data_IF_047830933133
#
_entry.id   IF_047830933133
#
_cell.length_a   1.000
_cell.length_b   1.000
_cell.length_c   1.000
_cell.angle_alpha   90.00
_cell.angle_beta   90.00
_cell.angle_gamma   90.00
#
_symmetry.space_group_name_H-M   'P 1'
#
loop_
_entity.id
_entity.type
_entity.pdbx_description
1 polymer ?
#
# COMPACT_ATOMS: atom_id res chain seq x y z
N UNK A 1 -14.16 -9.30 11.01
CA UNK A 1 -13.46 -9.25 12.00
C UNK A 1 -12.03 -10.24 11.36
N UNK A 2 -12.56 -11.90 10.99
CA UNK A 2 -11.79 -12.85 10.49
C UNK A 2 -10.67 -12.40 9.43
N UNK A 3 -10.96 -11.88 8.66
CA UNK A 3 -10.02 -11.10 7.62
C UNK A 3 -9.15 -10.47 7.88
N UNK A 4 -9.50 -9.85 8.81
CA UNK A 4 -8.11 -8.92 9.48
C UNK A 4 -6.84 -9.41 10.17
N UNK A 5 -7.58 -10.19 10.92
CA UNK A 5 -6.30 -11.28 11.69
C UNK A 5 -5.43 -11.95 10.46
N UNK A 6 -6.24 -12.80 9.47
CA UNK A 6 -5.30 -12.97 8.38
C UNK A 6 -4.21 -12.23 7.70
N UNK A 7 -4.73 -11.38 7.42
CA UNK A 7 -4.23 -10.12 7.10
C UNK A 7 -3.22 -9.54 7.97
N UNK A 8 -2.90 -9.42 8.81
CA UNK A 8 -2.18 -9.36 9.82
C UNK A 8 -0.89 -10.25 9.75
N UNK A 9 -1.56 -11.71 9.73
CA UNK A 9 -0.30 -12.59 9.98
C UNK A 9 0.16 -12.71 8.56
N UNK A 10 -0.27 -12.58 7.42
CA UNK A 10 0.54 -12.77 6.32
C UNK A 10 1.36 -11.76 5.60
N UNK A 11 0.93 -9.83 6.28
CA UNK A 11 1.65 -9.08 6.34
C UNK A 11 2.95 -9.23 7.70
N UNK A 12 3.41 -10.13 8.88
CA UNK A 12 4.28 -10.60 9.40
C UNK A 12 5.08 -11.39 9.01
N UNK A 13 4.11 -12.23 8.11
CA UNK A 13 5.46 -13.38 7.15
C UNK A 13 5.91 -12.18 6.18
N UNK A 14 5.12 -11.63 5.27
CA UNK A 14 6.12 -10.79 4.44
C UNK A 14 7.06 -10.00 4.79
N UNK A 15 6.61 -9.20 6.11
CA UNK A 15 8.40 -8.71 6.49
C UNK A 15 9.38 -10.11 7.21
N UNK A 16 8.97 -10.77 7.38
CA UNK A 16 10.21 -12.18 7.60
C UNK A 16 10.51 -12.48 5.75
N UNK A 17 9.77 -12.66 5.19
CA UNK A 17 10.45 -12.79 3.50
C UNK A 17 11.32 -11.03 2.88
N UNK A 18 10.53 -10.34 3.68
CA UNK A 18 11.36 -8.96 2.76
C UNK A 18 12.83 -9.31 3.58
N UNK A 19 12.99 -10.21 4.37
CA UNK A 19 14.27 -10.45 5.31
C UNK A 19 15.23 -10.96 4.23
N UNK A 20 14.34 -12.18 4.06
CA UNK A 20 15.02 -13.40 3.37
C UNK A 20 15.67 -12.67 2.43
N UNK A 21 14.78 -11.62 1.07
CA UNK A 21 15.00 -11.26 0.40
C UNK A 21 16.50 -10.77 -0.08
N UNK A 22 16.88 -10.02 1.58
CA UNK A 22 17.51 -9.09 1.46
C UNK A 22 19.07 -9.61 2.09
N UNK A 23 18.58 -11.05 2.94
CA UNK A 23 19.58 -11.56 3.02
C UNK A 23 20.64 -12.46 1.81
N UNK A 24 19.20 -12.77 0.50
CA UNK A 24 20.14 -13.33 -0.63
C UNK A 24 20.29 -12.29 -2.14
N UNK A 25 21.13 -13.07 -2.86
CA UNK A 25 21.17 -12.43 -4.01
C UNK A 25 20.56 -12.63 -5.24
N UNK A 26 19.92 -11.55 -6.20
CA UNK A 26 18.86 -11.87 -6.77
C UNK A 26 19.02 -12.75 -8.08
N UNK A 27 20.67 -12.68 -8.78
CA UNK A 27 21.59 -13.13 -9.71
C UNK A 27 21.65 -14.82 -9.26
N UNK A 28 22.46 -14.86 -8.11
CA UNK A 28 23.10 -16.04 -7.79
C UNK A 28 22.10 -17.55 -7.16
N UNK A 29 21.24 -16.97 -6.53
CA UNK A 29 20.16 -17.33 -5.37
C UNK A 29 19.27 -17.67 -6.35
N UNK A 30 18.76 -18.55 -7.67
CA UNK A 30 17.82 -18.64 -8.66
C UNK A 30 16.64 -19.07 -8.31
N UNK A 31 15.54 -18.10 -7.79
CA UNK A 31 14.18 -18.46 -7.73
C UNK A 31 13.68 -19.14 -6.44
N UNK A 32 13.22 -18.66 -5.13
CA UNK A 32 12.82 -18.78 -3.94
C UNK A 32 11.58 -18.17 -3.99
N UNK A 33 10.21 -19.33 -4.26
CA UNK A 33 8.76 -18.89 -4.62
C UNK A 33 8.11 -17.91 -2.80
N UNK A 34 7.60 -16.87 -2.79
CA UNK A 34 7.19 -16.69 -1.68
C UNK A 34 5.70 -18.12 -1.15
N UNK A 35 5.46 -18.28 0.47
CA UNK A 35 4.19 -18.79 0.57
C UNK A 35 3.06 -17.69 -0.15
N UNK A 36 1.70 -18.56 -0.72
CA UNK A 36 0.72 -17.77 -1.49
C UNK A 36 0.44 -16.34 -0.54
N UNK A 37 -0.19 -16.29 0.32
CA UNK A 37 -0.40 -15.19 1.39
C UNK A 37 1.03 -14.19 1.62
N UNK A 38 2.11 -14.39 1.44
CA UNK A 38 3.23 -13.94 1.35
C UNK A 38 3.73 -12.96 -0.21
N UNK A 39 2.91 -13.71 -1.18
CA UNK A 39 2.79 -13.33 -2.36
C UNK A 39 2.37 -12.25 -2.75
N UNK A 40 0.67 -12.49 -1.70
CA UNK A 40 -0.44 -11.91 -2.02
C UNK A 40 -0.16 -10.51 -1.50
N UNK A 41 0.64 -10.32 0.01
CA UNK A 41 1.00 -8.98 0.08
C UNK A 41 2.28 -8.40 -0.44
N UNK A 42 3.16 -9.22 -1.16
CA UNK A 42 3.78 -8.66 -1.98
C UNK A 42 3.34 -8.09 -3.49
N UNK A 43 2.31 -8.51 -3.97
CA UNK A 43 1.50 -8.01 -4.81
C UNK A 43 0.76 -6.83 -4.27
N UNK A 44 -0.06 -6.54 -3.41
CA UNK A 44 -0.54 -5.26 -2.64
C UNK A 44 0.55 -4.26 -2.57
N UNK A 45 1.80 -4.76 -1.88
CA UNK A 45 2.76 -3.76 -1.40
C UNK A 45 3.35 -3.22 -3.47
N UNK A 46 3.49 -3.84 -3.96
CA UNK A 46 4.18 -3.38 -5.27
C UNK A 46 2.53 -2.27 -5.67
N UNK A 47 1.37 -2.43 -5.59
CA UNK A 47 0.87 -1.50 -6.17
C UNK A 47 0.63 -0.39 -5.11
N UNK A 48 1.19 -0.17 -4.50
CA UNK A 48 1.67 1.04 -3.73
C UNK A 48 3.39 1.22 -3.96
N UNK A 49 3.72 1.46 -5.18
CA UNK A 49 5.06 1.75 -5.58
C UNK A 49 5.95 2.53 -4.99
N UNK A 50 5.07 3.73 -4.56
CA UNK A 50 6.25 4.62 -3.80
C UNK A 50 6.68 3.99 -2.61
N UNK A 51 5.49 3.30 -1.61
CA UNK A 51 6.11 2.99 -0.31
C UNK A 51 6.90 1.37 -0.34
N UNK A 52 6.63 0.79 -1.57
CA UNK A 52 7.30 -0.55 -2.41
C UNK A 52 8.88 -0.04 -2.17
N UNK A 53 9.22 1.06 -3.04
CA UNK A 53 10.51 1.15 -3.76
C UNK A 53 10.93 1.92 -2.02
N UNK A 54 10.88 3.03 -1.61
CA UNK A 54 11.31 3.12 -0.25
C UNK A 54 11.49 2.03 0.49
N UNK A 55 10.84 1.56 1.32
CA UNK A 55 10.92 0.19 2.01
C UNK A 55 11.78 -0.64 1.55
N UNK A 56 11.28 -1.52 0.38
CA UNK A 56 12.68 -1.90 -0.88
C UNK A 56 14.17 -1.31 -0.15
N UNK A 57 14.45 -0.19 -0.57
CA UNK A 57 15.50 0.64 -0.86
C UNK A 57 16.08 0.58 1.06
N UNK A 58 15.07 0.68 1.87
CA UNK A 58 15.90 0.79 3.54
C UNK A 58 15.84 -0.32 3.53
N UNK A 59 15.34 -1.48 3.29
CA UNK A 59 15.49 -2.49 3.91
C UNK A 59 16.35 -3.11 3.65
N UNK A 60 17.18 -3.30 2.48
CA UNK A 60 18.09 -4.01 1.87
C UNK A 60 18.80 -3.14 0.36
N UNK A 61 18.36 -2.02 0.28
CA UNK A 61 18.85 -1.15 -0.56
C UNK A 61 18.77 -1.68 -2.39
N UNK A 62 18.94 -1.04 -3.03
CA UNK A 62 18.90 -1.05 -4.38
C UNK A 62 18.86 -2.87 -5.09
N UNK A 63 19.51 -3.65 -4.45
CA UNK A 63 19.27 -5.13 -4.65
C UNK A 63 18.24 -5.78 -3.95
N UNK A 64 17.49 -5.09 -3.50
CA UNK A 64 15.75 -5.52 -3.60
C UNK A 64 15.18 -4.88 -4.37
N UNK A 65 15.40 -4.39 -5.53
CA UNK A 65 14.78 -4.06 -6.61
C UNK A 65 14.63 -4.96 -7.48
N UNK A 66 15.75 -5.25 -7.46
CA UNK A 66 16.27 -6.41 -8.44
C UNK A 66 15.51 -7.78 -8.49
N UNK A 67 14.85 -8.07 -7.85
CA UNK A 67 13.73 -8.98 -7.00
C UNK A 67 12.47 -9.01 -8.21
N UNK A 68 12.23 -9.70 -9.21
CA UNK A 68 10.76 -9.93 -9.95
C UNK A 68 10.33 -10.57 -9.39
N UNK A 69 9.08 -9.93 -9.52
CA UNK A 69 7.29 -10.94 -8.91
C UNK A 69 7.30 -12.26 -9.62
N UNK A 70 7.22 -13.65 -9.11
CA UNK A 70 7.49 -14.68 -9.46
C UNK A 70 6.03 -15.22 -9.98
N UNK A 71 4.76 -13.95 -10.97
CA UNK A 71 3.79 -14.86 -11.69
C UNK A 71 3.98 -15.83 -12.02
N UNK A 72 4.55 -15.88 -13.05
CA UNK A 72 4.27 -17.25 -14.46
C UNK A 72 4.64 -18.73 -13.22
N UNK A 73 5.80 -18.52 -12.82
CA UNK A 73 5.82 -19.66 -11.70
C UNK A 73 4.88 -20.04 -10.68
N UNK A 74 4.30 -19.20 -9.96
CA UNK A 74 3.18 -18.86 -8.99
C UNK A 74 2.06 -19.32 -9.47
N UNK A 75 1.78 -19.40 -10.79
CA UNK A 75 0.25 -20.02 -11.48
C UNK A 75 1.10 -21.25 -11.74
N UNK A 76 2.03 -22.04 -12.55
CA UNK A 76 2.30 -22.92 -12.55
C UNK A 76 1.80 -24.07 -11.80
N UNK A 77 2.50 -23.77 -10.65
CA UNK A 77 1.85 -24.78 -9.42
C UNK A 77 0.76 -24.71 -8.55
N UNK A 78 -0.06 -23.39 -9.05
CA UNK A 78 -1.24 -23.18 -8.45
C UNK A 78 -2.22 -24.22 -9.77
N UNK A 79 -1.73 -24.60 -10.77
CA UNK A 79 -2.39 -25.26 -11.90
C UNK A 79 -2.21 -27.02 -11.41
N UNK A 80 -0.84 -27.05 -10.36
CA UNK A 80 -0.79 -28.37 -9.97
C UNK A 80 -1.33 -29.08 -8.78
N UNK A 81 -2.18 -28.28 -8.68
CA UNK A 81 -3.26 -28.09 -7.25
C UNK A 81 -2.59 -27.40 -5.70
N UNK A 82 -3.90 -26.95 -4.93
CA UNK A 82 -3.34 -26.08 -3.87
C UNK A 82 -2.81 -26.83 -2.71
N UNK A 83 -2.41 -28.04 -2.75
CA UNK A 83 -1.36 -28.87 -1.82
C UNK A 83 0.30 -28.71 -2.30
N UNK A 84 0.09 -28.47 -3.65
CA UNK A 84 1.74 -28.48 -4.07
C UNK A 84 2.64 -27.78 -3.81
N UNK A 85 3.38 -27.93 -3.48
CA UNK A 85 4.71 -27.18 -2.43
C UNK A 85 5.97 -27.23 -3.22
N UNK A 86 6.27 -26.38 -3.46
CA UNK A 86 8.06 -26.26 -4.35
C UNK A 86 8.90 -26.50 -2.93
N UNK A 87 9.63 -27.95 -2.84
CA UNK A 87 10.25 -27.90 -2.07
C UNK A 87 11.70 -27.40 -2.10
N UNK A 88 12.49 -26.55 -2.78
CA UNK A 88 13.63 -25.86 -2.50
C UNK A 88 13.43 -24.98 -1.87
N UNK A 89 11.79 -23.76 -1.99
CA UNK A 89 11.56 -22.92 -1.46
C UNK A 89 11.07 -23.18 -0.35
N UNK A 90 10.14 -24.56 0.10
CA UNK A 90 10.14 -24.45 1.60
C UNK A 90 11.39 -24.85 2.30
N UNK A 91 12.29 -25.05 2.16
CA UNK A 91 13.26 -25.25 2.69
C UNK A 91 14.27 -24.34 2.71
N UNK A 92 14.84 -23.65 1.87
CA UNK A 92 15.09 -22.27 2.20
C UNK A 92 14.07 -21.47 3.60
N UNK A 93 12.79 -21.41 2.91
CA UNK A 93 12.00 -20.73 4.29
C UNK A 93 11.84 -20.93 5.38
N UNK A 94 11.96 -22.80 5.56
CA UNK A 94 12.27 -23.30 7.26
C UNK A 94 13.39 -22.86 8.03
N UNK A 95 13.95 -23.01 6.84
CA UNK A 95 15.85 -22.40 7.65
C UNK A 95 15.96 -21.63 7.64
N UNK A 96 15.10 -20.41 7.10
CA UNK A 96 15.40 -19.15 7.52
C UNK A 96 14.47 -18.16 8.56
N UNK A 97 13.23 -19.31 8.60
CA UNK A 97 12.30 -19.08 9.75
C UNK A 97 11.23 -20.20 10.19
N UNK A 98 12.29 -21.06 10.96
CA UNK A 98 11.74 -22.36 11.67
C UNK A 98 10.89 -22.38 12.19
N UNK A 99 10.05 -21.18 13.04
CA UNK A 99 8.97 -21.17 13.83
C UNK A 99 7.49 -21.15 12.82
N UNK A 100 8.09 -20.68 11.70
CA UNK A 100 6.79 -20.05 11.13
C UNK A 100 6.66 -21.26 9.50
N UNK A 101 5.37 -22.08 9.34
CA UNK A 101 5.66 -22.96 8.03
C UNK A 101 5.35 -22.56 6.67
N UNK A 102 5.89 -23.26 5.97
CA UNK A 102 5.62 -22.59 4.39
C UNK A 102 4.13 -22.44 4.34
N UNK A 103 3.34 -23.09 4.56
CA UNK A 103 1.98 -22.93 4.20
C UNK A 103 1.43 -22.58 5.63
N UNK A 104 1.08 -21.15 5.60
CA UNK A 104 0.32 -21.06 6.66
C UNK A 104 -1.26 -22.00 6.97
N UNK A 105 -1.65 -22.23 7.76
CA UNK A 105 -2.99 -22.27 8.23
C UNK A 105 -3.14 -21.44 9.45
N UNK A 106 -3.77 -20.70 9.38
CA UNK A 106 -4.61 -19.41 10.27
C UNK A 106 -5.25 -20.05 11.51
N UNK A 107 -4.79 -20.73 12.15
CA UNK A 107 -5.18 -20.99 13.64
C UNK A 107 -4.93 -19.94 15.14
N UNK A 108 -3.66 -19.59 14.67
CA UNK A 108 -3.02 -19.08 15.80
C UNK A 108 -4.12 -18.25 16.28
N UNK A 109 -4.09 -18.70 18.10
CA UNK A 109 -5.23 -17.63 18.57
C UNK A 109 -4.39 -16.24 19.30
N UNK A 110 -3.11 -15.62 19.00
CA UNK A 110 -2.35 -15.44 19.16
C UNK A 110 -1.03 -14.57 18.32
N UNK A 111 -1.15 -13.45 18.36
CA UNK A 111 0.20 -12.44 17.63
C UNK A 111 1.29 -11.74 18.70
N UNK A 112 2.45 -11.75 17.69
CA UNK A 112 3.35 -11.29 18.49
C UNK A 112 3.25 -9.45 18.65
N UNK A 113 3.03 -9.20 20.17
CA UNK A 113 3.46 -7.75 20.18
C UNK A 113 4.55 -7.17 21.17
N UNK A 114 5.72 -6.64 20.09
CA UNK A 114 6.57 -5.80 20.80
C UNK A 114 6.35 -4.45 21.40
N UNK A 115 6.53 -4.53 23.15
CA UNK A 115 6.42 -3.67 23.50
C UNK A 115 6.68 -2.28 23.34
N UNK A 116 6.41 -1.07 22.61
CA UNK A 116 7.52 0.28 22.21
C UNK A 116 8.15 0.72 23.68
N UNK A 117 7.42 0.10 25.28
CA UNK A 117 8.16 0.97 26.51
C UNK A 117 9.16 0.26 26.59
N UNK A 118 9.60 -1.27 26.51
CA UNK A 118 10.72 -2.13 27.07
C UNK A 118 10.97 -3.13 26.48
N UNK A 119 11.14 -3.30 24.98
CA UNK A 119 11.22 -3.67 23.95
C UNK A 119 10.92 -5.33 24.17
N UNK A 120 10.01 -5.34 24.64
CA UNK A 120 10.03 -7.34 25.01
C UNK A 120 8.49 -7.35 23.94
N UNK A 121 8.55 -8.49 23.36
CA UNK A 121 7.92 -9.34 22.52
C UNK A 121 6.46 -10.10 23.52
N UNK A 122 5.63 -9.57 23.76
CA UNK A 122 4.87 -10.30 24.13
C UNK A 122 3.68 -11.27 23.42
N UNK A 123 2.95 -12.28 23.79
CA UNK A 123 2.02 -12.65 22.78
C UNK A 123 0.29 -12.55 23.13
N UNK A 124 -0.17 -11.79 22.59
CA UNK A 124 -1.69 -11.01 22.64
C UNK A 124 -2.67 -11.65 21.53
N UNK A 125 -3.83 -12.48 21.93
CA UNK A 125 -5.29 -12.57 21.49
C UNK A 125 -5.66 -11.98 19.84
N UNK A 126 -5.60 -12.87 19.10
CA UNK A 126 -5.47 -11.95 17.73
C UNK A 126 -6.72 -11.29 17.50
N UNK A 127 -7.30 -11.36 18.46
CA UNK A 127 -8.90 -10.51 18.40
C UNK A 127 -8.53 -9.09 19.17
N UNK A 128 -7.84 -9.18 20.13
CA UNK A 128 -7.47 -7.96 20.77
C UNK A 128 -6.49 -6.98 19.75
N UNK A 129 -4.83 -7.82 19.48
CA UNK A 129 -4.38 -6.99 19.06
C UNK A 129 -5.13 -6.19 17.13
N UNK A 130 -6.37 -7.21 16.70
CA UNK A 130 -6.63 -6.34 15.68
C UNK A 130 -7.59 -5.06 16.58
N UNK A 131 -8.49 -4.82 17.40
CA UNK A 131 -8.86 -4.22 18.11
C UNK A 131 -8.21 -2.98 18.40
N UNK A 132 -6.99 -3.32 18.94
CA UNK A 132 -5.71 -2.35 19.09
C UNK A 132 -5.51 -1.33 17.77
N UNK A 133 -5.40 -2.45 16.73
CA UNK A 133 -4.68 -1.78 15.47
C UNK A 133 -5.43 -1.18 14.47
N UNK A 134 -7.09 -1.31 14.97
CA UNK A 134 -7.69 -1.03 13.79
C UNK A 134 -9.27 -0.61 14.72
N UNK A 135 -9.37 -0.48 15.56
CA UNK A 135 -10.05 -0.22 17.02
C UNK A 135 -9.72 1.02 17.41
N UNK A 136 -10.73 1.12 18.83
CA UNK A 136 -9.81 2.15 19.86
C UNK A 136 -9.45 1.54 21.33
N UNK A 137 -8.79 0.17 20.57
CA UNK A 137 -8.65 -0.63 21.92
C UNK A 137 -7.25 -0.54 22.99
N UNK A 138 -6.70 -1.40 23.51
CA UNK A 138 -5.47 -0.70 24.19
C UNK A 138 -4.56 -2.42 24.65
N UNK A 139 -3.12 -2.23 24.49
CA UNK A 139 -2.90 -3.14 25.13
C UNK A 139 -1.88 -3.11 25.96
N UNK A 140 -1.83 -3.57 27.47
CA UNK A 140 -0.75 -3.58 28.40
C UNK A 140 0.26 -4.69 28.17
N UNK A 141 1.75 -3.94 28.59
CA UNK A 141 2.47 -5.18 28.33
C UNK A 141 2.63 -5.80 29.86
N UNK A 142 3.04 -7.47 29.61
CA UNK A 142 2.60 -8.04 30.99
C UNK A 142 4.00 -7.72 31.86
N UNK A 143 5.62 -7.68 31.01
CA UNK A 143 6.73 -7.29 31.43
C UNK A 143 6.58 -5.51 32.28
N UNK A 144 5.89 -4.89 31.39
CA UNK A 144 6.46 -3.20 32.09
C UNK A 144 5.26 -3.16 33.19
N UNK A 145 4.24 -2.94 32.55
CA UNK A 145 2.80 -2.92 33.38
C UNK A 145 2.63 -1.20 33.08
N UNK A 146 3.00 -0.20 32.25
CA UNK A 146 3.16 0.56 32.08
C UNK A 146 1.86 1.40 31.63
N UNK A 147 0.79 0.76 31.78
CA UNK A 147 -0.83 1.01 31.09
C UNK A 147 -1.12 0.49 29.68
N UNK A 148 -1.99 1.20 29.29
CA UNK A 148 -2.59 0.67 27.81
C UNK A 148 -2.17 1.15 26.47
N UNK A 149 -1.68 0.60 26.00
CA UNK A 149 -0.69 0.78 24.62
C UNK A 149 -1.82 0.84 23.67
N UNK A 150 -2.16 2.20 22.78
CA UNK A 150 -3.20 2.09 21.68
C UNK A 150 -2.55 2.56 20.74
N UNK A 151 -3.06 2.19 18.83
CA UNK A 151 -2.40 2.63 18.01
C UNK A 151 -1.24 3.61 17.98
N UNK A 152 -1.76 5.17 18.49
CA UNK A 152 -1.34 6.09 18.32
C UNK A 152 -0.32 6.58 19.09
N UNK A 153 -0.13 5.74 20.44
CA UNK A 153 0.97 5.69 21.30
C UNK A 153 1.73 4.45 20.68
N UNK A 154 1.80 3.79 20.09
CA UNK A 154 2.46 2.61 19.73
C UNK A 154 3.15 2.81 18.37
N UNK A 155 2.19 3.87 17.88
CA UNK A 155 3.32 3.90 16.27
C UNK A 155 4.43 5.43 16.60
N UNK A 156 3.62 6.39 17.32
CA UNK A 156 4.57 7.40 18.07
C UNK A 156 5.68 6.88 18.64
N UNK A 157 5.76 5.44 19.23
CA UNK A 157 7.23 5.18 20.08
C UNK A 157 8.45 4.64 19.67
N UNK A 158 7.25 3.57 18.21
CA UNK A 158 8.03 3.41 17.13
C UNK A 158 9.11 4.34 15.94
N UNK A 159 8.35 5.37 16.25
CA UNK A 159 8.92 6.29 15.41
C UNK A 159 9.86 7.10 16.55
N UNK A 160 9.92 7.08 17.37
CA UNK A 160 11.15 6.94 18.77
C UNK A 160 11.94 6.45 18.85
N UNK A 161 11.86 5.05 18.66
CA UNK A 161 12.75 4.25 18.54
C UNK A 161 13.37 4.01 17.23
N UNK A 162 13.24 4.65 16.22
CA UNK A 162 13.98 5.01 14.89
C UNK A 162 14.82 6.15 15.20
N UNK A 163 14.51 7.32 16.01
CA UNK A 163 14.66 8.29 16.28
C UNK A 163 15.86 8.09 16.73
N UNK A 164 15.59 7.77 17.90
CA UNK A 164 16.83 7.04 18.92
C UNK A 164 18.30 6.10 18.18
N UNK A 165 18.00 5.61 17.09
CA UNK A 165 18.83 4.62 16.16
C UNK A 165 19.32 5.51 15.28
N UNK A 166 18.86 6.95 15.06
CA UNK A 166 19.59 8.24 14.30
C UNK A 166 20.42 8.85 15.19
N UNK A 167 20.33 8.96 16.62
CA UNK A 167 20.83 9.95 17.75
C UNK A 167 22.15 8.86 18.14
N UNK A 168 22.16 7.39 18.16
CA UNK A 168 23.40 6.79 18.53
C UNK A 168 24.62 6.83 17.75
N UNK A 169 25.40 6.34 18.43
CA UNK A 169 27.12 6.18 17.39
C UNK A 169 27.47 5.24 17.27
N UNK A 170 27.07 4.05 17.59
CA UNK A 170 26.38 2.97 16.99
C UNK A 170 25.39 2.65 15.54
N UNK A 171 25.25 3.97 15.00
CA UNK A 171 24.56 4.16 14.15
C UNK A 171 24.82 3.07 12.74
N UNK A 172 24.32 2.34 12.53
CA UNK A 172 24.72 1.49 11.08
C UNK A 172 24.71 2.50 10.16
N UNK A 173 25.69 3.39 9.72
CA UNK A 173 26.29 4.99 8.81
C UNK A 173 24.95 5.72 8.09
N UNK A 174 24.10 4.43 7.79
CA UNK A 174 23.61 4.53 6.71
C UNK A 174 21.95 4.42 7.15
N UNK A 175 21.73 4.19 8.75
CA UNK A 175 20.08 3.96 9.30
C UNK A 175 19.15 5.68 8.33
N UNK A 176 18.06 5.10 7.79
CA UNK A 176 17.30 6.16 7.50
C UNK A 176 15.62 5.83 7.77
N UNK A 177 15.37 6.82 8.31
CA UNK A 177 14.03 6.90 8.76
C UNK A 177 12.61 6.30 7.68
N UNK A 178 12.05 6.04 7.72
CA UNK A 178 11.06 5.66 6.68
C UNK A 178 10.04 7.01 5.82
N UNK A 179 10.42 6.61 4.72
CA UNK A 179 9.45 7.47 3.63
C UNK A 179 10.51 8.43 3.44
N UNK A 180 12.21 8.34 3.85
CA UNK A 180 13.45 9.43 3.38
C UNK A 180 14.38 9.05 2.35
N UNK A 181 13.65 8.02 2.07
CA UNK A 181 14.77 7.48 1.00
C UNK A 181 14.65 8.26 -0.38
N UNK A 182 13.71 9.15 -1.17
CA UNK A 182 12.71 9.30 -2.55
C UNK A 182 12.69 10.96 -1.97
N UNK A 183 13.15 11.93 -2.72
CA UNK A 183 13.34 13.52 -2.70
C UNK A 183 11.79 13.75 -3.36
N UNK A 184 11.86 15.25 -3.29
CA UNK A 184 10.17 15.77 -3.72
C UNK A 184 10.12 15.38 -5.40
N UNK A 185 11.29 15.03 -5.86
CA UNK A 185 11.23 15.14 -7.31
C UNK A 185 10.79 13.16 -7.32
N UNK A 186 10.94 12.39 -6.34
CA UNK A 186 11.10 11.25 -5.84
C UNK A 186 12.09 10.22 -6.80
N UNK A 187 13.20 10.83 -6.72
CA UNK A 187 14.80 10.17 -7.01
C UNK A 187 14.82 10.32 -5.58
N UNK A 188 15.90 8.69 -5.79
CA UNK A 188 17.11 8.59 -4.53
C UNK A 188 17.80 9.90 -4.14
N UNK A 189 17.62 9.99 -3.04
CA UNK A 189 17.81 11.66 -2.34
C UNK A 189 18.86 11.43 -1.12
N UNK A 190 20.00 10.66 -1.44
CA UNK A 190 20.58 10.39 0.08
C UNK A 190 21.18 11.42 0.89
N UNK A 191 21.45 12.45 0.49
CA UNK A 191 21.66 13.88 0.81
C UNK A 191 21.00 14.30 1.47
N UNK A 192 19.54 13.98 1.31
CA UNK A 192 18.55 14.63 1.84
C UNK A 192 18.34 13.83 3.31
N UNK A 193 18.29 12.48 3.38
CA UNK A 193 18.37 12.12 4.31
C UNK A 193 19.57 12.19 5.54
N UNK A 194 20.61 12.33 5.06
CA UNK A 194 21.88 12.47 5.93
C UNK A 194 21.51 13.56 6.17
N UNK A 195 21.52 15.00 5.61
CA UNK A 195 21.45 16.23 6.48
C UNK A 195 20.49 16.39 7.42
N UNK A 196 19.10 15.78 6.97
CA UNK A 196 17.77 15.27 7.94
C UNK A 196 18.30 14.47 9.64
N UNK A 197 18.96 13.70 9.22
CA UNK A 197 19.81 13.36 10.89
C UNK A 197 20.55 13.29 11.44
N UNK A 198 21.74 14.33 10.18
CA UNK A 198 22.73 15.17 11.51
C UNK A 198 21.88 16.47 12.17
N UNK A 199 20.90 16.75 11.52
CA UNK A 199 19.99 17.69 12.07
C UNK A 199 19.59 17.01 13.33
N UNK A 200 18.94 15.81 13.26
CA UNK A 200 18.12 14.58 14.42
C UNK A 200 18.95 14.80 15.51
N UNK A 201 20.00 14.44 15.03
CA UNK A 201 21.10 13.89 16.11
C UNK A 201 21.84 15.56 16.82
N UNK A 202 22.17 16.55 16.26
CA UNK A 202 22.64 18.04 16.76
C UNK A 202 21.48 18.34 17.58
N UNK A 203 20.24 18.78 17.57
CA UNK A 203 19.56 18.79 18.38
C UNK A 203 19.18 18.06 19.32
N UNK A 204 19.36 16.63 19.24
CA UNK A 204 18.64 15.62 20.33
C UNK A 204 17.07 15.31 20.37
N UNK A 205 16.87 15.42 18.86
CA UNK A 205 15.33 15.56 18.87
C UNK A 205 14.71 14.24 19.62
N UNK A 206 15.59 13.17 19.51
CA UNK A 206 15.40 11.90 20.49
C UNK A 206 14.68 12.19 21.95
N UNK A 207 15.67 12.99 22.86
CA UNK A 207 15.34 13.87 24.14
C UNK A 207 13.93 14.06 23.93
N UNK A 208 13.53 15.00 23.24
CA UNK A 208 13.04 16.42 22.68
C UNK A 208 11.22 15.47 22.61
N UNK A 209 11.27 14.30 21.56
CA UNK A 209 10.65 14.13 21.24
C UNK A 209 9.81 12.68 22.69
N UNK A 210 10.83 12.10 23.56
CA UNK A 210 10.40 11.55 24.76
C UNK A 210 9.62 11.98 25.62
N UNK A 211 10.79 13.48 25.93
CA UNK A 211 9.70 14.36 26.98
C UNK A 211 8.14 14.83 26.26
N UNK A 212 8.05 15.24 24.87
CA UNK A 212 6.63 15.03 24.70
C UNK A 212 5.33 14.45 24.88
N UNK A 213 6.12 13.16 24.20
CA UNK A 213 5.26 11.63 24.44
C UNK A 213 5.04 11.30 25.78
N UNK A 214 5.97 12.02 26.58
CA UNK A 214 5.30 11.81 28.25
C UNK A 214 3.92 12.36 28.83
N UNK A 215 3.90 14.11 27.88
CA UNK A 215 3.26 14.67 28.23
C UNK A 215 1.74 15.09 27.83
N UNK A 216 2.00 14.07 26.38
CA UNK A 216 1.13 13.77 25.30
C UNK A 216 -0.29 12.96 25.80
N UNK A 217 -1.06 12.88 26.81
CA UNK A 217 -2.37 12.05 26.62
C UNK A 217 -3.35 12.70 25.51
N UNK A 218 -3.26 11.00 25.12
CA UNK A 218 -4.36 10.78 23.56
C UNK A 218 -3.76 12.41 22.22
N UNK A 219 -2.84 13.14 22.34
CA UNK A 219 -2.62 13.85 21.20
C UNK A 219 -1.33 13.63 20.63
N UNK A 220 -0.79 12.13 20.69
CA UNK A 220 0.64 11.93 20.05
C UNK A 220 0.84 12.26 19.23
N UNK A 221 0.28 12.44 17.99
CA UNK A 221 1.12 12.52 16.34
C UNK A 221 0.32 14.32 16.67
N UNK A 222 -0.35 14.42 16.67
CA UNK A 222 -0.51 15.78 16.54
C UNK A 222 1.19 16.80 17.25
N UNK A 223 0.87 16.35 18.52
CA UNK A 223 2.52 17.11 19.47
C UNK A 223 4.38 16.30 18.73
N UNK A 224 3.77 15.39 18.41
CA UNK A 224 5.06 14.71 17.10
C UNK A 224 5.20 15.79 16.01
N UNK A 225 4.18 16.26 14.93
CA UNK A 225 3.65 17.19 14.09
C UNK A 225 4.51 18.58 14.50
N UNK A 226 3.58 19.25 15.20
CA UNK A 226 4.26 20.37 16.02
C UNK A 226 5.86 20.49 16.57
N UNK A 227 6.28 19.78 17.39
CA UNK A 227 7.71 19.60 17.63
C UNK A 227 8.96 19.08 16.41
N UNK A 228 8.10 18.39 15.33
CA UNK A 228 9.10 18.09 14.06
C UNK A 228 9.34 19.42 12.99
N UNK A 229 7.96 20.34 13.14
CA UNK A 229 7.99 21.20 12.32
C UNK A 229 8.78 22.40 13.22
N UNK A 230 8.34 22.68 14.39
CA UNK A 230 9.02 23.52 14.87
C UNK A 230 10.99 23.20 15.19
N UNK A 231 11.37 22.02 15.47
CA UNK A 231 12.56 21.82 15.14
C UNK A 231 13.10 21.97 14.32
N UNK A 232 12.27 21.33 12.85
CA UNK A 232 13.09 21.77 11.30
C UNK A 232 13.20 23.33 10.90
N UNK A 233 12.49 24.39 11.60
CA UNK A 233 12.73 25.72 11.42
C UNK A 233 14.13 26.00 11.42
N UNK A 234 14.80 25.82 12.71
CA UNK A 234 16.00 26.03 12.48
C UNK A 234 17.06 24.91 11.76
N UNK A 235 16.66 23.97 10.89
CA UNK A 235 17.58 23.30 10.24
C UNK A 235 17.98 23.69 9.10
N UNK A 236 19.36 23.79 8.38
CA UNK A 236 20.10 24.41 7.12
C UNK A 236 18.66 24.09 5.95
N UNK A 237 17.73 22.96 6.06
CA UNK A 237 16.91 22.45 4.98
C UNK A 237 16.22 23.37 4.18
N UNK A 238 16.23 23.73 2.85
CA UNK A 238 14.98 24.02 2.33
C UNK A 238 13.65 24.68 2.58
N UNK A 239 12.69 25.49 2.51
CA UNK A 239 11.36 25.25 3.16
C UNK A 239 10.09 24.21 2.44
N UNK A 240 11.01 23.69 1.59
CA UNK A 240 10.13 22.92 0.69
C UNK A 240 10.34 21.25 1.24
N UNK A 241 11.71 21.56 1.02
CA UNK A 241 12.47 20.20 2.18
C UNK A 241 12.16 19.96 3.24
N UNK A 242 11.44 20.72 4.29
CA UNK A 242 11.17 20.57 5.38
C UNK A 242 9.60 20.34 5.13
N UNK A 243 8.94 20.70 4.51
CA UNK A 243 7.26 20.56 4.85
C UNK A 243 7.44 19.29 3.75
N UNK A 244 8.42 18.55 3.05
CA UNK A 244 7.82 17.04 2.39
C UNK A 244 8.15 16.16 3.73
N UNK A 245 9.59 16.46 4.33
CA UNK A 245 10.25 15.31 5.30
C UNK A 245 8.91 15.10 6.13
N UNK A 246 8.08 16.38 6.73
CA UNK A 246 7.13 16.53 7.86
C UNK A 246 6.11 15.51 7.09
N UNK A 247 5.60 15.99 6.07
CA UNK A 247 4.76 14.87 5.47
C UNK A 247 4.73 13.52 5.20
N UNK A 248 6.19 13.16 4.94
CA UNK A 248 6.25 11.81 4.64
C UNK A 248 6.58 11.12 6.03
N UNK A 249 7.32 12.01 6.40
CA UNK A 249 7.05 10.86 8.58
C UNK A 249 5.79 11.34 8.60
N UNK A 250 5.20 11.77 8.52
CA UNK A 250 3.89 11.57 9.25
C UNK A 250 2.89 10.45 8.75
N UNK A 251 2.95 10.61 7.31
CA UNK A 251 2.30 9.41 6.60
C UNK A 251 3.09 8.11 7.05
N UNK A 252 4.50 8.07 7.16
CA UNK A 252 4.98 7.13 7.12
C UNK A 252 5.22 6.09 8.50
N UNK A 253 4.69 7.12 9.84
CA UNK A 253 4.64 6.53 10.73
C UNK A 253 3.18 6.89 11.25
N UNK A 254 2.24 7.77 11.11
CA UNK A 254 1.10 7.84 11.39
C UNK A 254 0.26 6.94 11.39
N UNK A 255 0.02 6.12 13.09
CA UNK A 255 -0.63 5.18 13.08
C UNK A 255 -0.61 4.21 12.61
N UNK A 256 1.12 3.79 11.76
CA UNK A 256 1.17 3.16 11.11
C UNK A 256 2.57 2.09 12.24
N UNK A 257 2.28 0.33 12.41
CA UNK A 257 2.50 -0.48 13.50
C UNK A 257 4.15 -1.34 12.72
N UNK A 258 4.19 -1.62 12.31
CA UNK A 258 5.12 -2.40 11.18
C UNK A 258 6.48 -1.63 11.03
N UNK A 259 6.82 -2.37 9.76
CA UNK A 259 8.50 -2.09 9.94
C UNK A 259 8.30 -0.68 8.39
N UNK A 260 6.89 -1.19 7.71
CA UNK A 260 6.78 -0.73 6.58
C UNK A 260 6.02 0.84 6.41
N UNK A 261 6.10 1.72 5.72
CA UNK A 261 5.69 2.89 5.20
C UNK A 261 4.30 3.18 4.87
N UNK A 262 3.49 1.95 4.72
CA UNK A 262 2.29 2.11 4.65
C UNK A 262 1.71 0.97 5.46
N UNK A 263 -0.02 1.57 5.92
CA UNK A 263 -0.68 0.21 6.35
C UNK A 263 -1.01 -1.16 5.63
N UNK A 264 -0.34 -2.03 5.29
CA UNK A 264 -0.37 -3.02 3.74
C UNK A 264 -1.78 -3.90 4.35
N UNK A 265 -1.87 -3.95 5.30
CA UNK A 265 -3.40 -4.37 5.73
C UNK A 265 -4.66 -3.95 4.85
N UNK A 266 -4.61 -2.36 5.29
CA UNK A 266 -5.31 -1.51 4.72
C UNK A 266 -5.53 -1.85 3.63
N UNK A 267 -4.27 -1.66 2.70
CA UNK A 267 -4.42 -1.98 1.19
C UNK A 267 -4.43 -3.15 0.95
N UNK A 268 -4.27 -4.28 2.08
CA UNK A 268 -5.47 -5.48 1.54
C UNK A 268 -7.04 -5.96 1.51
N UNK A 269 -7.12 -5.29 2.52
CA UNK A 269 -8.52 -5.35 2.31
C UNK A 269 -9.37 -4.51 1.56
N UNK A 270 -8.93 -3.17 0.43
CA UNK A 270 -8.56 -2.66 -0.35
C UNK A 270 -8.84 -2.91 -1.64
N UNK A 271 -7.93 -4.15 -1.68
CA UNK A 271 -7.44 -4.81 -2.88
C UNK A 271 -8.85 -6.37 -2.51
N UNK A 272 -9.08 -6.71 -1.58
CA UNK A 272 -9.94 -7.88 -1.73
C UNK A 272 -11.61 -7.31 -2.06
N UNK A 273 -11.61 -5.73 -1.55
CA UNK A 273 -12.97 -5.33 -2.06
C UNK A 273 -13.02 -5.22 -3.60
N UNK A 274 -11.42 -4.80 -4.30
CA UNK A 274 -11.64 -4.47 -5.76
C UNK A 274 -11.64 -5.81 -6.32
N UNK A 275 -11.30 -7.09 -5.97
CA UNK A 275 -11.19 -8.59 -6.71
C UNK A 275 -12.55 -8.81 -6.40
N UNK A 276 -13.20 -8.91 -5.54
CA UNK A 276 -14.66 -8.95 -5.54
C UNK A 276 -15.51 -8.46 -6.15
N UNK A 277 -15.54 -7.10 -6.19
CA UNK A 277 -16.12 -5.78 -7.56
C UNK A 277 -16.10 -6.99 -8.47
N UNK A 278 -14.80 -6.80 -9.00
CA UNK A 278 -14.52 -7.20 -10.56
C UNK A 278 -15.05 -8.78 -10.42
N UNK A 279 -15.08 -9.60 -9.61
CA UNK A 279 -15.43 -11.13 -10.16
C UNK A 279 -17.08 -11.01 -10.03
N UNK A 280 -17.43 -10.00 -9.53
CA UNK A 280 -19.07 -9.90 -8.96
C UNK A 280 -19.73 -9.03 -10.68
N UNK A 281 -19.03 -8.44 -11.28
CA UNK A 281 -19.43 -7.30 -12.21
C UNK A 281 -19.13 -8.50 -13.81
N UNK A 282 -17.79 -9.39 -13.67
CA UNK A 282 -17.73 -10.24 -14.69
C UNK A 282 -17.96 -11.44 -15.14
N UNK A 283 -19.37 -11.58 -13.83
CA UNK A 283 -19.76 -12.57 -13.83
C UNK A 283 -21.30 -12.45 -14.07
N UNK A 284 -21.61 -11.20 -13.82
CA UNK A 284 -22.98 -10.65 -14.40
C UNK A 284 -23.38 -9.84 -15.70
N UNK A 285 -22.84 -9.52 -16.99
CA UNK A 285 -23.22 -8.91 -17.96
C UNK A 285 -22.03 -8.86 -19.24
N UNK A 286 -22.40 -8.85 -20.37
CA UNK A 286 -22.17 -9.21 -21.44
C UNK A 286 -20.30 -8.48 -21.91
N UNK A 287 -19.51 -9.21 -21.29
CA UNK A 287 -18.38 -8.86 -21.83
C UNK A 287 -17.91 -9.41 -23.27
N UNK A 288 -18.40 -8.80 -24.42
CA UNK A 288 -18.13 -9.39 -25.62
C UNK A 288 -16.72 -8.75 -26.35
N UNK A 289 -15.90 -8.56 -25.32
CA UNK A 289 -14.56 -8.23 -25.90
C UNK A 289 -13.59 -10.25 -26.43
N UNK A 290 -13.83 -9.90 -27.63
CA UNK A 290 -13.17 -10.95 -27.83
C UNK A 290 -11.85 -10.52 -27.18
N UNK A 291 -11.58 -11.84 -26.50
CA UNK A 291 -10.30 -11.91 -25.62
C UNK A 291 -8.87 -10.98 -26.03
N UNK A 292 -9.13 -11.04 -27.76
CA UNK A 292 -7.57 -10.82 -28.32
C UNK A 292 -7.58 -9.32 -28.84
N UNK A 293 -8.91 -8.34 -28.71
CA UNK A 293 -8.52 -7.20 -29.38
C UNK A 293 -8.09 -6.72 -28.31
N UNK A 294 -8.71 -6.13 -27.03
CA UNK A 294 -8.41 -5.72 -26.08
C UNK A 294 -7.03 -5.85 -25.37
N UNK A 295 -6.54 -7.50 -25.33
CA UNK A 295 -5.25 -7.07 -24.50
C UNK A 295 -4.20 -7.21 -25.70
N UNK A 296 -4.65 -7.33 -26.81
CA UNK A 296 -3.67 -6.70 -28.59
C UNK A 296 -3.33 -5.09 -28.40
N UNK A 297 -4.09 -4.08 -27.08
CA UNK A 297 -4.74 -2.98 -27.81
C UNK A 297 -4.00 -2.27 -26.13
N UNK A 298 -3.99 -3.07 -24.99
CA UNK A 298 -4.03 -2.61 -23.87
C UNK A 298 -2.44 -2.21 -23.59
N UNK A 299 -1.62 -2.54 -24.01
CA UNK A 299 -0.08 -2.13 -24.12
C UNK A 299 -0.11 -0.88 -24.69
N UNK A 300 -0.75 -0.67 -25.90
CA UNK A 300 -0.47 0.99 -26.97
C UNK A 300 -1.65 2.08 -25.58
N UNK A 301 -2.10 1.28 -25.00
CA UNK A 301 -3.41 2.33 -23.92
C UNK A 301 -2.70 2.71 -23.04
N UNK A 302 -2.11 1.62 -22.41
CA UNK A 302 -1.22 1.87 -21.11
C UNK A 302 0.29 3.16 -21.54
N UNK A 303 1.08 2.78 -22.49
CA UNK A 303 1.89 3.30 -23.47
C UNK A 303 1.56 5.10 -23.39
N UNK A 304 0.15 4.98 -24.29
CA UNK A 304 -0.43 6.47 -24.31
C UNK A 304 -1.03 7.09 -22.75
N UNK A 305 -1.26 6.01 -21.75
CA UNK A 305 -2.07 7.10 -20.91
C UNK A 305 -0.56 7.80 -19.99
N UNK A 306 0.48 6.81 -19.95
CA UNK A 306 1.60 6.79 -19.11
C UNK A 306 2.50 8.40 -19.81
N UNK A 307 2.13 8.67 -21.00
CA UNK A 307 2.51 9.72 -21.58
C UNK A 307 1.50 10.67 -21.46
N UNK A 308 0.02 10.80 -21.08
CA UNK A 308 -0.33 11.59 -20.76
C UNK A 308 -0.40 11.38 -19.14
N UNK A 309 0.21 11.26 -17.93
CA UNK A 309 0.63 11.31 -17.11
C UNK A 309 1.73 12.28 -16.91
N UNK A 310 3.05 11.83 -17.46
CA UNK A 310 3.61 12.54 -17.83
C UNK A 310 3.91 13.93 -18.21
N UNK A 311 2.88 14.52 -19.21
CA UNK A 311 2.56 15.70 -19.53
C UNK A 311 1.40 16.62 -17.94
N UNK A 312 1.38 15.50 -17.04
CA UNK A 312 0.75 16.18 -16.04
C UNK A 312 2.24 16.60 -15.05
N UNK A 313 2.72 16.03 -15.13
CA UNK A 313 4.06 15.84 -14.18
C UNK A 313 4.90 17.50 -14.89
N UNK A 314 5.09 17.00 -15.95
CA UNK A 314 5.39 18.33 -16.86
C UNK A 314 5.07 19.56 -16.23
N UNK A 315 3.78 19.70 -16.66
CA UNK A 315 2.81 20.77 -16.15
C UNK A 315 3.26 20.87 -15.26
N UNK A 316 3.38 20.55 -14.01
CA UNK A 316 3.14 20.29 -12.73
C UNK A 316 4.95 21.46 -12.29
N UNK A 317 5.75 20.34 -12.87
CA UNK A 317 7.29 21.01 -12.42
C UNK A 317 7.27 22.80 -13.00
N UNK A 318 6.74 23.20 -13.99
CA UNK A 318 6.58 24.02 -14.86
C UNK A 318 5.78 25.21 -13.66
N UNK A 319 4.95 25.08 -13.55
CA UNK A 319 4.35 25.78 -12.28
C UNK A 319 4.88 26.26 -11.19
N UNK A 320 5.37 25.32 -10.31
CA UNK A 320 6.83 25.08 -9.56
C UNK A 320 7.61 25.90 -9.53
N UNK A 321 8.40 26.19 -10.64
CA UNK A 321 9.42 26.62 -11.46
C UNK A 321 8.93 28.16 -11.52
N UNK A 322 7.68 28.55 -12.08
CA UNK A 322 7.00 29.76 -12.05
C UNK A 322 6.57 30.62 -10.48
N UNK A 323 6.62 29.73 -9.72
CA UNK A 323 6.36 29.83 -8.26
C UNK A 323 7.52 30.59 -7.70
N UNK A 324 8.63 29.18 -7.45
CA UNK A 324 9.82 29.74 -7.01
C UNK A 324 10.48 31.01 -7.92
N UNK A 325 10.74 31.43 -9.05
CA UNK A 325 10.94 32.68 -9.67
C UNK A 325 9.86 33.75 -9.06
N UNK A 326 8.98 33.33 -8.53
CA UNK A 326 8.01 34.81 -7.73
C UNK A 326 8.87 34.50 -6.03
N UNK A 327 9.71 33.68 -5.72
CA UNK A 327 9.66 33.93 -4.39
C UNK A 327 8.36 33.40 -3.42
N UNK A 328 7.49 32.24 -4.15
CA UNK A 328 6.20 32.00 -3.69
C UNK A 328 6.81 30.18 -3.71
N UNK A 329 6.19 30.34 -1.80
CA UNK A 329 6.57 28.53 -1.44
C UNK A 329 4.73 28.45 -1.92
N UNK A 330 4.77 27.69 -3.14
CA UNK A 330 3.14 26.68 -3.73
C UNK A 330 2.73 26.06 -2.24
N UNK A 331 2.29 25.63 -2.38
CA UNK A 331 1.28 24.38 -1.54
C UNK A 331 1.27 23.79 -2.84
N UNK A 332 2.29 22.41 -2.85
CA UNK A 332 2.66 21.21 -3.70
C UNK A 332 1.54 20.14 -3.26
N UNK A 333 0.40 19.80 -3.51
CA UNK A 333 -0.57 18.34 -3.44
C UNK A 333 0.65 17.05 -4.95
N UNK A 334 1.62 17.70 -5.26
CA UNK A 334 2.24 17.02 -6.45
C UNK A 334 1.50 17.32 -7.70
N UNK A 335 1.71 16.55 -8.63
CA UNK A 335 1.37 16.63 -10.35
C UNK A 335 -0.23 16.19 -9.89
N UNK A 336 -0.95 16.25 -10.81
CA UNK A 336 -2.72 16.22 -11.16
C UNK A 336 -2.20 14.37 -11.82
N UNK A 337 -2.72 13.94 -11.08
CA UNK A 337 -2.86 12.44 -11.39
C UNK A 337 -4.00 11.75 -12.64
N UNK A 338 -3.36 11.32 -13.65
CA UNK A 338 -4.38 10.56 -14.37
C UNK A 338 -5.05 9.48 -13.80
N UNK A 339 -6.76 8.73 -14.32
CA UNK A 339 -7.34 7.81 -13.44
C UNK A 339 -7.48 6.54 -14.46
N UNK A 340 -6.62 5.52 -14.23
CA UNK A 340 -6.70 4.40 -15.41
C UNK A 340 -7.80 3.77 -15.58
N UNK A 341 -7.88 3.30 -17.02
CA UNK A 341 -9.05 2.01 -17.30
C UNK A 341 -8.75 0.82 -16.81
N UNK A 342 -9.52 -0.23 -16.91
CA UNK A 342 -9.18 -1.23 -16.18
C UNK A 342 -8.24 -2.04 -17.07
N UNK A 343 -8.07 -2.11 -18.51
CA UNK A 343 -6.80 -2.56 -18.95
C UNK A 343 -5.79 -1.73 -18.81
N UNK A 344 -5.75 -0.61 -18.95
CA UNK A 344 -4.39 -0.11 -18.27
C UNK A 344 -3.91 -0.22 -16.82
N UNK A 345 -4.90 -0.51 -16.07
CA UNK A 345 -4.70 -0.90 -15.18
C UNK A 345 -3.90 -2.40 -14.65
N UNK A 346 -4.15 -3.24 -16.00
CA UNK A 346 -3.72 -4.40 -15.76
C UNK A 346 -2.27 -4.64 -16.40
N UNK A 347 -2.21 -3.70 -17.56
CA UNK A 347 -0.88 -3.27 -18.59
C UNK A 347 -0.03 -2.72 -16.61
N UNK A 348 -0.35 -1.88 -16.20
CA UNK A 348 0.63 -1.32 -15.03
C UNK A 348 0.88 -2.36 -13.84
N UNK A 349 0.16 -2.87 -13.68
CA UNK A 349 0.02 -4.38 -13.00
C UNK A 349 1.37 -5.28 -13.29
N UNK A 350 1.19 -5.68 -14.67
CA UNK A 350 1.81 -6.16 -15.41
C UNK A 350 3.76 -5.60 -15.17
N UNK A 351 3.43 -4.63 -15.26
CA UNK A 351 5.09 -3.73 -15.22
C UNK A 351 5.30 -3.57 -14.30
N UNK A 352 4.76 -3.56 -12.82
CA UNK A 352 5.22 -3.55 -11.48
C UNK A 352 5.29 -4.80 -11.27
N UNK A 353 5.58 -5.86 -11.56
CA UNK A 353 5.92 -6.94 -11.32
C UNK A 353 7.70 -7.45 -11.84
N UNK A 354 8.03 -6.04 -12.27
CA UNK A 354 9.54 -5.83 -12.31
C UNK A 354 9.33 -4.73 -11.67
N UNK A 355 10.07 -4.24 -10.63
CA UNK A 355 10.15 -3.19 -10.00
C UNK A 355 11.12 -2.01 -10.54
N UNK A 356 12.87 -2.96 -10.30
CA UNK A 356 13.61 -2.12 -11.42
C UNK A 356 13.76 -1.28 -12.47
N UNK A 357 13.04 -2.51 -13.35
CA UNK A 357 12.61 -2.00 -14.40
C UNK A 357 11.85 -0.83 -14.83
N UNK A 358 10.34 -1.19 -14.09
CA UNK A 358 9.61 0.28 -13.29
C UNK A 358 10.03 1.66 -12.96
N UNK A 359 10.98 1.01 -12.20
CA UNK A 359 11.72 2.27 -11.74
C UNK A 359 12.59 3.00 -12.72
N UNK A 360 13.30 2.26 -13.33
CA UNK A 360 14.06 2.67 -14.43
C UNK A 360 13.52 3.33 -15.32
N UNK A 361 12.40 2.65 -16.09
CA UNK A 361 11.59 3.40 -17.00
C UNK A 361 11.00 4.82 -16.48
N UNK A 362 10.65 5.11 -15.58
CA UNK A 362 10.12 6.07 -14.94
C UNK A 362 10.74 7.15 -14.23
N UNK A 363 11.83 7.06 -14.42
CA UNK A 363 13.02 8.15 -14.24
C UNK A 363 13.68 7.93 -15.79
N UNK A 364 13.78 7.38 -16.31
CA UNK A 364 14.01 8.13 -17.91
C UNK A 364 13.49 8.49 -18.36
N UNK A 365 11.96 8.97 -18.34
CA UNK A 365 10.81 9.53 -19.32
C UNK A 365 9.89 10.47 -17.99
N UNK A 366 10.22 10.31 -17.18
CA UNK A 366 9.05 11.26 -16.31
C UNK A 366 10.14 11.96 -15.21
N UNK A 367 11.44 11.97 -15.07
CA UNK A 367 12.09 11.99 -14.15
C UNK A 367 11.73 11.95 -12.23
N UNK A 368 10.37 10.90 -12.35
CA UNK A 368 10.35 10.68 -10.94
C UNK A 368 9.42 9.17 -11.19
N UNK A 369 9.00 8.55 -10.07
CA UNK A 369 8.16 7.54 -9.63
C UNK A 369 6.55 7.86 -10.03
N UNK A 370 5.74 7.37 -10.96
CA UNK A 370 4.56 7.46 -11.05
C UNK A 370 3.90 7.12 -10.33
N UNK A 371 2.94 7.76 -9.68
CA UNK A 371 1.67 6.47 -9.17
C UNK A 371 0.34 6.95 -9.19
N UNK A 372 -0.39 5.95 -8.98
CA UNK A 372 -2.34 6.13 -9.78
C UNK A 372 -2.94 6.31 -8.54
N UNK A 373 -2.35 6.53 -7.44
CA UNK A 373 -3.90 6.55 -6.21
C UNK A 373 -4.12 7.97 -5.93
N UNK A 374 -5.01 7.61 -5.53
CA UNK A 374 -6.43 8.47 -5.11
C UNK A 374 -6.63 8.59 -3.62
N UNK A 375 -7.24 9.52 -3.18
CA UNK A 375 -7.56 9.57 -1.82
C UNK A 375 -9.04 10.10 -1.67
N UNK A 376 -10.16 10.04 -2.41
CA UNK A 376 -11.38 10.04 -2.46
C UNK A 376 -12.02 9.55 -4.05
N UNK A 377 -13.24 9.77 -3.57
CA UNK A 377 -13.74 9.31 -5.38
C UNK A 377 -14.08 10.54 -6.41
N UNK A 378 -14.06 11.33 -5.04
CA UNK A 378 -14.17 13.06 -5.63
C UNK A 378 -12.94 13.22 -6.31
N UNK A 379 -11.80 13.23 -6.16
CA UNK A 379 -10.83 13.08 -6.57
C UNK A 379 -10.54 12.41 -7.93
N UNK A 380 -10.91 11.31 -8.06
CA UNK A 380 -11.21 10.04 -8.96
C UNK A 380 -12.04 10.65 -10.26
N UNK A 381 -13.15 11.27 -9.99
CA UNK A 381 -13.94 11.73 -11.03
C UNK A 381 -13.58 13.06 -11.20
N UNK A 382 -12.84 13.79 -11.02
CA UNK A 382 -11.83 14.65 -11.69
C UNK A 382 -11.33 14.39 -12.44
N UNK A 383 -10.08 13.47 -11.85
CA UNK A 383 -8.95 12.91 -12.69
C UNK A 383 -9.50 12.34 -14.02
N UNK A 384 -10.80 11.25 -14.08
CA UNK A 384 -11.45 10.69 -14.57
C UNK A 384 -11.68 11.58 -16.22
N UNK A 385 -12.36 12.41 -15.66
CA UNK A 385 -12.96 14.02 -16.38
C UNK A 385 -11.65 14.60 -16.85
N UNK A 386 -10.55 14.87 -16.54
CA UNK A 386 -9.18 15.24 -16.81
C UNK A 386 -8.51 14.54 -18.31
N UNK A 387 -8.32 13.29 -17.81
CA UNK A 387 -8.05 12.15 -18.07
C UNK A 387 -8.48 11.91 -19.93
N UNK A 388 -10.09 11.84 -19.65
CA UNK A 388 -10.72 11.50 -21.15
C UNK A 388 -10.61 12.81 -21.67
N UNK A 389 -10.61 14.10 -21.12
CA UNK A 389 -9.93 15.52 -22.07
C UNK A 389 -8.73 15.36 -22.30
N UNK A 390 -7.64 15.20 -21.82
CA UNK A 390 -6.10 14.92 -22.20
C UNK A 390 -6.17 14.47 -23.45
N UNK A 391 -6.77 12.77 -23.22
CA UNK A 391 -6.95 12.05 -24.12
C UNK A 391 -7.27 12.44 -25.25
N UNK A 392 -8.85 12.69 -25.32
CA UNK A 392 -8.77 12.77 -26.59
C UNK A 392 -8.18 14.17 -27.20
N UNK A 393 -8.20 15.32 -26.43
CA UNK A 393 -7.06 16.41 -27.54
C UNK A 393 -5.73 15.88 -27.88
N UNK A 394 -5.22 14.92 -27.07
CA UNK A 394 -4.17 14.08 -27.70
C UNK A 394 -3.99 13.54 -29.09
N UNK A 395 -4.72 12.59 -28.50
CA UNK A 395 -4.88 10.76 -29.62
C UNK A 395 -6.13 11.23 -30.33
N UNK A 396 -7.33 11.92 -30.53
CA UNK A 396 -8.01 12.37 -31.09
C UNK A 396 -8.86 11.01 -31.54
N UNK A 397 -8.73 10.35 -29.94
CA UNK A 397 -9.66 8.83 -29.77
C UNK A 397 -10.43 9.13 -28.32
N UNK A 398 -11.57 8.60 -27.90
CA UNK A 398 -12.47 7.88 -27.03
C UNK A 398 -11.61 7.61 -26.02
N UNK A 399 -11.29 7.97 -24.68
CA UNK A 399 -10.48 7.42 -23.35
C UNK A 399 -10.87 5.87 -23.16
N UNK A 400 -12.16 6.00 -23.43
CA UNK A 400 -12.70 4.58 -23.18
C UNK A 400 -14.03 4.46 -24.37
N UNK A 401 -13.87 3.43 -24.47
CA UNK A 401 -14.43 3.13 -26.05
C UNK A 401 -15.65 2.50 -25.82
N UNK A 402 -15.66 1.66 -24.12
CA UNK A 402 -16.34 0.54 -24.11
C UNK A 402 -17.77 1.66 -23.29
N UNK A 403 -17.84 2.37 -22.66
CA UNK A 403 -18.74 3.22 -21.62
C UNK A 403 -20.02 4.29 -22.35
N UNK A 404 -20.93 3.83 -23.22
CA UNK A 404 -21.90 4.66 -23.58
C UNK A 404 -22.94 5.20 -22.73
N UNK A 405 -22.41 5.38 -21.37
CA UNK A 405 -23.15 6.54 -20.14
C UNK A 405 -22.14 6.81 -19.55
N UNK A 406 -22.28 8.63 -19.26
CA UNK A 406 -21.37 9.23 -18.41
C UNK A 406 -21.12 8.81 -16.70
N UNK A 407 -19.75 8.47 -16.28
CA UNK A 407 -19.60 8.04 -15.35
C UNK A 407 -20.52 8.90 -14.29
N UNK A 408 -21.01 10.07 -14.38
CA UNK A 408 -21.99 10.67 -12.66
C UNK A 408 -22.91 10.10 -12.69
N UNK A 409 -23.61 9.04 -14.20
CA UNK A 409 -25.20 8.86 -13.94
C UNK A 409 -24.90 7.03 -13.51
N UNK A 410 -23.62 6.85 -13.48
CA UNK A 410 -23.08 5.24 -13.11
C UNK A 410 -22.83 5.34 -11.62
N UNK A 411 -22.40 6.46 -11.46
CA UNK A 411 -22.20 6.80 -9.91
C UNK A 411 -23.74 6.71 -9.37
N UNK A 412 -24.27 7.10 -9.88
CA UNK A 412 -25.94 7.65 -8.90
C UNK A 412 -26.37 6.24 -9.15
N UNK A 413 -26.64 5.51 -10.07
CA UNK A 413 -27.45 4.49 -9.94
C UNK A 413 -26.83 3.31 -8.76
N UNK A 414 -25.45 3.05 -8.69
CA UNK A 414 -24.78 2.15 -7.72
C UNK A 414 -25.03 2.51 -6.18
N UNK A 415 -24.81 4.70 -5.78
CA UNK A 415 -25.05 4.52 -5.01
C UNK A 415 -26.62 4.79 -4.06
N UNK A 416 -27.55 4.35 -4.93
CA UNK A 416 -29.09 4.20 -4.66
C UNK A 416 -29.08 2.55 -3.85
N UNK A 417 -28.03 1.34 -4.43
CA UNK A 417 -28.39 0.47 -4.52
C UNK A 417 -27.64 0.22 -2.51
N UNK A 418 -26.59 0.94 -2.36
CA UNK A 418 -25.39 0.66 -1.66
C UNK A 418 -25.88 2.00 -0.66
N UNK A 419 -26.34 2.64 -0.49
CA UNK A 419 -26.54 3.58 1.04
C UNK A 419 -28.41 2.56 1.80
N UNK A 420 -28.57 1.92 1.32
CA UNK A 420 -29.51 1.44 2.04
C UNK A 420 -28.54 0.45 2.90
N UNK A 421 -27.06 0.38 2.99
CA UNK A 421 -26.56 -0.38 4.00
C UNK A 421 -25.43 -0.30 4.52
N UNK A 422 -25.00 0.85 5.17
CA UNK A 422 -24.13 0.66 5.89
C UNK A 422 -23.69 2.12 6.38
N UNK A 423 -23.25 2.75 7.78
CA UNK A 423 -23.51 4.21 8.07
C UNK A 423 -21.87 4.29 8.68
N UNK A 424 -21.40 5.43 8.73
CA UNK A 424 -20.07 5.58 9.69
C UNK A 424 -18.67 5.16 10.21
N UNK A 425 -17.91 5.66 8.61
CA UNK A 425 -16.39 6.27 8.63
C UNK A 425 -16.06 5.86 7.49
N UNK A 426 -16.17 6.85 6.52
CA UNK A 426 -15.42 7.04 5.34
C UNK A 426 -14.42 7.62 4.89
N UNK A 427 -13.25 6.38 4.84
CA UNK A 427 -12.45 6.47 4.10
C UNK A 427 -12.19 5.29 3.31
N UNK A 428 -12.29 5.95 2.04
CA UNK A 428 -12.60 4.68 0.60
C UNK A 428 -11.56 4.52 -0.37
N UNK A 429 -11.07 3.89 -0.27
CA UNK A 429 -10.51 2.31 -1.51
C UNK A 429 -9.72 3.79 -2.78
N UNK A 430 -8.90 3.26 -3.45
CA UNK A 430 -8.81 3.11 -4.79
C UNK A 430 -10.03 2.29 -5.30
N UNK A 431 -10.97 2.67 -5.98
CA UNK A 431 -12.60 2.28 -6.19
C UNK A 431 -12.91 3.19 -8.24
N UNK A 432 -12.33 2.45 -8.81
CA UNK A 432 -12.12 2.85 -10.46
C UNK A 432 -13.52 1.66 -10.03
N UNK A 433 -14.58 2.22 -9.25
CA UNK A 433 -15.72 2.53 -10.80
C UNK A 433 -15.64 3.16 -11.85
N UNK A 434 -15.46 2.88 -13.22
CA UNK A 434 -16.08 1.86 -14.04
C UNK A 434 -15.36 1.42 -15.03
N UNK A 435 -14.85 0.10 -14.98
CA UNK A 435 -14.51 -0.85 -16.33
C UNK A 435 -14.69 -2.09 -16.03
N UNK A 436 -16.28 -2.43 -16.36
CA UNK A 436 -16.51 -4.04 -16.44
C UNK A 436 -15.89 -4.59 -17.80
N UNK A 437 -14.54 -5.34 -17.78
CA UNK A 437 -13.92 -5.93 -18.60
C UNK A 437 -12.37 -6.71 -18.30
N UNK A 438 -12.80 -8.54 -18.12
CA UNK A 438 -11.75 -9.20 -18.12
C UNK A 438 -11.22 -9.76 -16.91
N UNK A 439 -11.75 -10.54 -16.34
CA UNK A 439 -11.71 -11.63 -15.52
C UNK A 439 -11.03 -12.99 -15.77
N UNK A 440 -11.57 -13.20 -16.81
CA UNK A 440 -11.21 -14.83 -18.14
C UNK A 440 -9.75 -15.15 -18.37
N UNK A 441 -9.12 -14.20 -17.78
CA UNK A 441 -7.54 -14.55 -18.35
C UNK A 441 -6.45 -15.55 -17.00
N UNK A 442 -6.84 -16.07 -16.34
CA UNK A 442 -6.46 -17.37 -15.23
C UNK A 442 -7.46 -18.09 -14.82
N UNK A 443 -8.08 -18.67 -15.35
CA UNK A 443 -7.98 -20.40 -15.03
C UNK A 443 -9.24 -20.17 -13.40
N UNK A 444 -10.08 -21.02 -13.69
CA UNK A 444 -10.79 -22.34 -12.45
C UNK A 444 -11.87 -21.65 -11.50
N UNK A 445 -13.20 -21.17 -12.13
CA UNK A 445 -14.29 -20.40 -11.77
C UNK A 445 -15.40 -21.45 -11.25
N UNK A 446 -15.37 -22.15 -11.53
CA UNK A 446 -16.47 -23.56 -10.91
C UNK A 446 -16.72 -23.74 -9.86
N UNK A 447 -15.29 -24.01 -8.88
CA UNK A 447 -15.88 -24.24 -7.59
C UNK A 447 -16.15 -22.89 -6.71
N UNK A 448 -15.08 -21.64 -6.76
CA UNK A 448 -15.65 -20.51 -6.16
C UNK A 448 -17.40 -19.93 -6.37
N UNK A 449 -17.63 -20.11 -7.44
CA UNK A 449 -19.03 -19.73 -7.80
C UNK A 449 -20.13 -20.39 -6.52
N UNK A 450 -19.66 -21.95 -6.78
CA UNK A 450 -20.36 -22.71 -6.17
C UNK A 450 -20.36 -22.80 -4.88
N UNK A 451 -19.26 -22.28 -4.15
CA UNK A 451 -18.87 -22.10 -2.65
C UNK A 451 -19.93 -20.66 -2.55
N UNK A 452 -19.74 -19.40 -3.39
CA UNK A 452 -20.58 -18.28 -3.11
C UNK A 452 -21.57 -18.67 -2.90
N UNK A 453 -22.58 -19.41 -4.61
CA UNK A 453 -23.78 -19.56 -4.36
C UNK A 453 -24.77 -20.15 -2.69
N UNK A 454 -23.79 -20.99 -2.49
CA UNK A 454 -24.11 -22.08 -0.91
C UNK A 454 -24.26 -21.61 0.07
N UNK A 455 -23.33 -20.18 0.39
CA UNK A 455 -23.44 -18.98 1.05
C UNK A 455 -24.50 -18.31 1.33
N UNK A 456 -24.92 -17.98 -0.14
CA UNK A 456 -26.00 -17.20 -0.36
C UNK A 456 -27.78 -17.95 0.00
N UNK A 457 -27.77 -19.23 -0.01
CA UNK A 457 -29.19 -19.93 0.10
C UNK A 457 -28.96 -19.97 1.27
N UNK A 458 -28.18 -20.36 2.16
CA UNK A 458 -28.13 -20.16 3.77
C UNK A 458 -28.55 -19.15 4.44
N UNK A 459 -28.50 -17.87 3.93
CA UNK A 459 -29.14 -16.51 4.10
C UNK A 459 -30.68 -16.87 3.88
N UNK A 460 -31.01 -16.93 3.17
CA UNK A 460 -32.53 -16.90 3.03
C UNK A 460 -33.20 -17.65 3.06
N UNK A 461 -32.48 -18.81 3.92
CA UNK A 461 -33.55 -19.78 5.06
C UNK A 461 -33.88 -19.67 6.11
N UNK A 462 -33.51 -18.62 6.90
CA UNK A 462 -33.54 -18.11 7.94
C UNK A 462 -34.26 -16.60 8.51
N UNK A 463 -34.98 -15.73 7.34
CA UNK A 463 -35.76 -15.06 7.49
C UNK A 463 -37.37 -15.60 7.00
N UNK A 464 -37.78 -16.90 7.34
CA UNK A 464 -39.10 -16.93 6.75
C UNK A 464 -39.89 -17.64 7.75
N UNK A 465 -39.55 -16.95 8.32
CA UNK A 465 -40.81 -18.06 9.79
C UNK A 465 -41.37 -17.32 10.73
N UNK A 466 -42.40 -16.04 10.30
CA UNK A 466 -43.78 -15.30 11.03
C UNK A 466 -44.64 -15.03 10.15
N UNK A 467 -45.46 -14.94 9.71
CA UNK A 467 -46.52 -14.93 10.68
C UNK A 467 -47.72 -15.93 10.00
N UNK A 468 -49.14 -16.36 10.62
CA UNK A 468 -50.10 -16.51 9.56
C UNK A 468 -51.23 -16.66 10.81
N UNK A 469 -51.57 -16.32 11.51
CA UNK A 469 -52.53 -16.59 12.83
C UNK A 469 -53.77 -15.60 12.78
N UNK A 470 -54.90 -16.09 11.60
CA UNK A 470 -56.29 -16.28 11.66
C UNK A 470 -57.00 -16.58 10.81
#
# INVERSE_FOLDING_TARGET
MHNLAVLVRAETRYLIWLKLLASLHPVADSFVLPPLDVAFMWLVHLGDTRAYLQDALRLGGENMLQWSFPLERLMALVELGDDYVDADSQRVWSRFAPAEPYQARYHDSTLPFVCPRCSTTCLVPTARYVKVRFGNDTVECTRCRRGGVNIALWSAMLFLNDVRKVAGDASLQNFQLKSTQLGLDHTTNGDLAVRLNEHLKSVRFDLLLQQKLRLSPNRYWNDVFLLLRSTLESSALAMDERAHIVAALMNAYGNIVTELSVDLVERAEHWLRFLNMVATVTSTDTWEAEEDVWIRTCRDRYFKFLLVQGAFCAAHEEKLAKARAKGLVPDDPGPKLAMPTFDIMVANHVHLLNPAAYYQYNLAHFQRVVNFHFHSETAMVKAYTRTRRAWKQRYHEEYDPHTSTGYGELVTRHRLRKLVQLGGKLIMLPFSLVMVSAVVLLGGGAEAAAAAAAAGAAQANSTGTSSEGR
#
